data_IF_297868458146
#
_entry.id   IF_297868458146
#
_cell.length_a   1.000
_cell.length_b   1.000
_cell.length_c   1.000
_cell.angle_alpha   90.00
_cell.angle_beta   90.00
_cell.angle_gamma   90.00
#
_symmetry.space_group_name_H-M   'P 1'
#
loop_
_entity.id
_entity.type
_entity.pdbx_description
1 polymer ?
#
# COMPACT_ATOMS: atom_id res chain seq x y z
N UNK A 1 -2.75 10.86 -9.99
CA UNK A 1 -3.85 11.16 -9.44
C UNK A 1 -3.26 10.18 -7.98
N UNK A 2 -2.34 10.73 -7.18
CA UNK A 2 -1.44 10.39 -6.07
C UNK A 2 -2.44 9.40 -5.36
N UNK A 3 -2.31 8.18 -5.26
CA UNK A 3 -3.05 6.96 -3.93
C UNK A 3 -2.49 7.17 -2.99
N UNK A 4 -3.08 6.90 -2.02
CA UNK A 4 -2.84 6.78 -0.11
C UNK A 4 -3.36 5.72 0.11
N UNK A 5 -2.68 4.84 0.83
CA UNK A 5 -3.47 3.35 1.37
C UNK A 5 -4.32 3.13 2.86
N UNK A 6 -5.05 2.69 3.01
CA UNK A 6 -5.59 2.13 4.20
C UNK A 6 -5.16 0.49 3.93
N UNK A 7 -3.68 0.17 4.58
CA UNK A 7 -3.72 -1.64 5.09
C UNK A 7 -2.00 -1.10 5.52
N UNK A 8 -1.80 -0.50 6.70
CA UNK A 8 -0.70 0.11 6.94
C UNK A 8 0.77 -0.80 6.92
N UNK A 9 0.54 -2.02 7.40
CA UNK A 9 2.16 -3.23 7.62
C UNK A 9 2.30 -3.34 5.91
N UNK A 10 1.16 -3.48 5.09
CA UNK A 10 1.95 -3.31 3.08
C UNK A 10 3.32 -2.32 3.21
N UNK A 11 2.94 -1.21 4.01
CA UNK A 11 3.90 -0.12 3.57
C UNK A 11 5.15 -0.80 4.10
N UNK A 12 5.52 -1.93 5.24
CA UNK A 12 6.67 -2.48 5.19
C UNK A 12 6.83 -3.62 4.96
N UNK A 13 5.79 -4.38 4.33
CA UNK A 13 5.68 -5.95 4.28
C UNK A 13 6.93 -6.56 4.00
N UNK A 14 8.28 -6.34 3.26
CA UNK A 14 9.14 -6.99 2.73
C UNK A 14 9.68 -7.47 4.46
N UNK A 15 9.92 -6.69 5.40
CA UNK A 15 10.37 -6.81 6.60
C UNK A 15 9.32 -7.57 7.33
N UNK A 16 8.15 -8.03 7.40
CA UNK A 16 7.16 -8.63 8.04
C UNK A 16 7.35 -10.09 7.19
N UNK A 17 7.46 -10.12 5.73
CA UNK A 17 7.86 -11.64 4.89
C UNK A 17 9.19 -12.32 5.56
N UNK A 18 10.35 -11.08 5.40
CA UNK A 18 11.67 -11.68 5.93
C UNK A 18 11.64 -12.16 7.62
N UNK A 19 10.98 -11.58 8.69
CA UNK A 19 11.05 -12.46 9.86
C UNK A 19 10.52 -13.28 9.83
N UNK A 20 9.09 -13.14 8.86
CA UNK A 20 8.50 -14.56 9.07
C UNK A 20 8.98 -15.94 8.33
N UNK A 21 9.89 -15.95 7.23
CA UNK A 21 10.49 -16.70 6.76
C UNK A 21 11.44 -16.71 7.75
N UNK A 22 12.21 -16.20 8.53
CA UNK A 22 13.22 -16.18 9.47
C UNK A 22 12.68 -17.39 10.52
N UNK A 23 12.06 -17.22 11.34
CA UNK A 23 10.73 -17.62 12.06
C UNK A 23 10.09 -18.87 11.69
N UNK A 24 10.03 -19.65 10.52
CA UNK A 24 9.66 -20.87 9.95
C UNK A 24 10.69 -21.34 9.80
N UNK A 25 11.70 -20.84 8.98
CA UNK A 25 12.58 -21.95 8.78
C UNK A 25 13.41 -21.95 10.16
N UNK A 26 13.71 -21.63 11.35
CA UNK A 26 14.44 -21.50 12.34
C UNK A 26 13.71 -22.73 13.06
N UNK A 27 13.99 -23.98 13.48
CA UNK A 27 13.59 -25.01 14.00
C UNK A 27 13.66 -24.34 15.77
N UNK A 28 14.58 -23.53 16.15
CA UNK A 28 15.31 -23.57 17.65
C UNK A 28 14.68 -22.40 17.96
N UNK A 29 14.33 -21.28 17.45
CA UNK A 29 13.51 -20.39 17.82
C UNK A 29 11.94 -20.41 18.34
N UNK A 30 11.63 -21.79 17.64
CA UNK A 30 10.36 -22.63 18.06
C UNK A 30 11.40 -23.22 19.83
N UNK A 31 11.38 -23.42 20.14
CA UNK A 31 11.94 -23.74 21.25
C UNK A 31 11.73 -22.93 22.73
N UNK A 32 12.22 -22.02 22.52
CA UNK A 32 11.67 -20.93 23.63
C UNK A 32 10.79 -20.83 24.48
N UNK A 33 9.66 -21.09 23.81
CA UNK A 33 7.98 -21.29 24.24
C UNK A 33 6.91 -22.22 24.52
N UNK A 34 8.04 -23.25 25.79
CA UNK A 34 7.62 -24.11 25.85
C UNK A 34 6.19 -24.02 26.76
N UNK A 35 5.34 -23.03 27.14
CA UNK A 35 4.33 -22.37 27.85
C UNK A 35 3.21 -23.03 26.52
N UNK A 36 4.05 -22.97 25.46
CA UNK A 36 3.08 -23.06 24.26
C UNK A 36 2.72 -24.85 24.09
N UNK A 37 3.08 -25.85 24.93
CA UNK A 37 3.04 -27.16 24.86
C UNK A 37 1.63 -27.42 25.20
N UNK A 38 1.39 -26.56 26.40
CA UNK A 38 0.09 -26.30 27.20
C UNK A 38 -1.18 -26.39 26.51
N UNK A 39 -1.39 -25.58 25.24
CA UNK A 39 -2.25 -25.80 24.28
C UNK A 39 -3.12 -27.06 24.30
N UNK A 40 -1.88 -28.11 23.99
CA UNK A 40 -2.64 -29.97 23.60
C UNK A 40 -3.35 -30.06 25.37
N UNK A 41 -3.19 -29.49 26.32
CA UNK A 41 -4.24 -30.04 27.37
C UNK A 41 -5.37 -29.01 27.21
N UNK A 42 -5.60 -27.90 26.69
CA UNK A 42 -6.43 -27.26 25.99
C UNK A 42 -7.61 -27.91 25.52
N UNK A 43 -9.02 -28.36 25.43
CA UNK A 43 -9.73 -29.23 24.62
C UNK A 43 -10.19 -28.55 23.71
N UNK A 44 -10.18 -27.40 23.76
CA UNK A 44 -10.37 -26.61 22.08
C UNK A 44 -9.09 -26.16 21.27
N UNK A 45 -8.08 -25.46 22.04
CA UNK A 45 -7.02 -25.75 20.78
C UNK A 45 -6.27 -26.94 20.78
N UNK A 46 -6.36 -27.87 20.93
CA UNK A 46 -5.62 -29.66 20.98
C UNK A 46 -6.05 -29.69 19.56
N UNK A 47 -7.33 -28.87 19.35
CA UNK A 47 -8.03 -29.74 18.00
C UNK A 47 -7.55 -29.41 16.88
N UNK A 48 -7.17 -27.78 16.99
CA UNK A 48 -6.13 -27.01 15.70
C UNK A 48 -5.13 -28.31 15.57
N UNK A 49 -5.23 -28.61 13.92
CA UNK A 49 -3.66 -28.88 13.44
C UNK A 49 -2.44 -28.17 13.65
N UNK A 50 -1.25 -28.63 14.02
CA UNK A 50 -0.08 -27.51 14.62
C UNK A 50 -0.26 -26.87 15.62
N UNK A 51 -0.73 -26.59 16.48
CA UNK A 51 -1.25 -25.95 17.30
C UNK A 51 0.08 -25.22 17.76
N UNK A 52 0.95 -26.21 18.51
CA UNK A 52 2.02 -26.14 19.04
C UNK A 52 2.77 -24.77 18.44
N UNK A 53 2.80 -25.68 17.11
CA UNK A 53 3.85 -24.54 15.94
C UNK A 53 3.35 -23.17 15.70
N UNK A 54 1.97 -23.39 15.76
CA UNK A 54 1.04 -21.99 15.64
C UNK A 54 1.71 -21.22 16.32
N UNK A 55 1.72 -21.28 18.06
CA UNK A 55 1.64 -20.18 19.08
C UNK A 55 3.16 -20.25 18.98
N UNK A 56 4.15 -21.35 18.74
CA UNK A 56 5.39 -21.17 18.84
C UNK A 56 6.28 -20.14 18.02
N UNK A 57 5.64 -20.00 17.02
CA UNK A 57 5.57 -18.95 15.68
C UNK A 57 5.24 -17.65 15.88
N UNK A 58 4.11 -17.95 16.78
CA UNK A 58 3.07 -16.49 16.70
C UNK A 58 3.61 -15.37 18.08
N UNK A 59 4.11 -16.12 19.31
CA UNK A 59 4.93 -15.36 20.13
C UNK A 59 6.61 -15.32 19.61
N UNK A 60 6.98 -15.80 18.84
CA UNK A 60 8.07 -15.75 18.14
C UNK A 60 8.14 -14.10 17.45
N UNK A 61 6.63 -14.19 16.63
CA UNK A 61 6.96 -12.66 16.00
C UNK A 61 6.64 -12.20 16.78
N UNK A 62 5.53 -11.76 17.51
CA UNK A 62 5.41 -11.00 18.73
C UNK A 62 6.56 -10.93 19.49
N UNK A 63 7.67 -11.19 19.76
CA UNK A 63 8.66 -10.78 20.49
C UNK A 63 9.88 -10.31 19.57
N UNK A 64 9.30 -10.40 18.37
CA UNK A 64 10.25 -9.43 17.35
C UNK A 64 10.20 -8.38 17.26
N UNK A 65 8.94 -8.01 17.21
CA UNK A 65 7.89 -6.34 17.55
C UNK A 65 8.37 -5.34 18.29
N UNK A 66 9.40 -5.48 18.77
CA UNK A 66 9.53 -4.12 19.69
C UNK A 66 8.94 -3.18 20.13
N UNK A 67 7.79 -2.73 19.33
CA UNK A 67 6.55 -2.29 19.82
C UNK A 67 5.38 -3.08 20.59
N UNK A 68 5.28 -4.40 20.30
CA UNK A 68 4.56 -5.06 20.86
C UNK A 68 5.00 -5.83 22.01
N UNK A 69 6.26 -6.10 22.15
CA UNK A 69 6.82 -6.60 23.18
C UNK A 69 7.18 -5.59 24.24
N UNK A 70 7.45 -4.43 23.91
CA UNK A 70 7.41 -3.36 25.02
C UNK A 70 5.85 -2.55 25.20
N UNK A 71 5.17 -2.86 24.61
CA UNK A 71 4.11 -2.05 24.66
C UNK A 71 4.26 -0.40 24.52
N UNK A 72 4.74 -0.21 23.15
CA UNK A 72 5.15 1.24 22.44
C UNK A 72 4.03 1.79 21.71
N UNK A 73 2.79 1.73 22.22
CA UNK A 73 1.76 2.20 21.73
C UNK A 73 1.85 3.72 21.09
N UNK A 74 2.74 4.52 21.27
CA UNK A 74 3.37 5.66 20.49
C UNK A 74 4.50 5.42 19.35
N UNK A 75 4.78 4.31 19.34
CA UNK A 75 5.74 4.23 17.78
C UNK A 75 4.79 3.92 16.78
N UNK A 76 5.24 4.68 15.76
CA UNK A 76 5.31 4.42 14.43
C UNK A 76 4.67 3.20 13.99
N UNK A 77 5.40 2.63 14.25
CA UNK A 77 5.05 0.89 13.52
C UNK A 77 4.07 -0.16 14.44
N UNK A 78 3.64 0.48 15.55
CA UNK A 78 3.03 -0.27 16.22
C UNK A 78 1.32 -0.85 15.91
N UNK A 79 1.22 0.52 14.97
CA UNK A 79 -0.22 -0.23 14.60
C UNK A 79 -0.01 -1.15 13.25
N UNK A 80 1.06 -1.07 12.10
CA UNK A 80 1.30 -2.36 11.42
C UNK A 80 1.84 -3.44 12.04
N UNK A 81 2.24 -3.63 12.80
CA UNK A 81 2.91 -4.44 13.69
C UNK A 81 1.33 -5.19 14.08
N UNK A 82 0.37 -4.42 14.76
CA UNK A 82 -0.72 -5.19 15.50
C UNK A 82 -1.47 -5.70 13.88
N UNK A 83 -1.79 -5.07 13.15
CA UNK A 83 -2.61 -5.72 11.46
C UNK A 83 -1.60 -6.72 11.44
N UNK A 84 -0.65 -6.74 11.37
CA UNK A 84 0.22 -7.89 11.20
C UNK A 84 0.27 -8.98 11.62
N UNK A 85 0.11 -9.10 13.20
CA UNK A 85 0.11 -10.08 13.52
C UNK A 85 -1.44 -10.44 13.33
N UNK A 86 -2.34 -9.84 12.96
CA UNK A 86 -3.95 -10.52 13.10
C UNK A 86 -3.82 -10.85 11.98
N UNK A 87 -3.46 -10.18 10.57
CA UNK A 87 -3.12 -10.88 9.30
C UNK A 87 -2.51 -12.15 9.74
N UNK A 88 -1.64 -12.56 9.97
CA UNK A 88 -1.09 -13.43 10.17
C UNK A 88 -1.57 -14.71 10.85
N UNK A 89 -1.76 -14.47 12.08
CA UNK A 89 -2.48 -15.53 12.66
C UNK A 89 -4.11 -15.55 12.10
N UNK A 90 -4.69 -15.16 11.67
CA UNK A 90 -6.11 -15.44 10.25
C UNK A 90 -5.69 -16.25 10.02
N UNK A 91 -4.60 -16.44 9.15
CA UNK A 91 -3.76 -16.76 7.90
C UNK A 91 -3.58 -18.44 8.65
N UNK A 92 -2.89 -18.49 9.37
CA UNK A 92 -2.39 -19.95 10.16
C UNK A 92 -3.97 -20.83 10.65
N UNK A 93 -4.90 -19.92 11.11
CA UNK A 93 -6.33 -20.58 11.30
C UNK A 93 -7.07 -20.47 10.67
N UNK A 94 -7.19 -20.21 9.35
CA UNK A 94 -7.99 -20.26 8.27
C UNK A 94 -8.41 -21.86 7.57
N UNK A 95 -8.22 -22.65 8.04
CA UNK A 95 -8.50 -24.01 7.99
C UNK A 95 -10.25 -24.38 7.97
N UNK A 96 -10.53 -24.83 6.99
CA UNK A 96 -11.94 -25.06 7.25
C UNK A 96 -12.43 -26.52 8.12
N UNK A 97 -11.45 -26.89 9.22
CA UNK A 97 -11.77 -27.39 9.91
C UNK A 97 -11.49 -27.16 11.43
N UNK A 98 -11.57 -25.91 11.77
CA UNK A 98 -11.10 -24.61 12.78
C UNK A 98 -12.49 -24.13 13.31
N UNK A 99 -12.87 -24.56 14.56
CA UNK A 99 -13.98 -23.94 14.93
C UNK A 99 -13.41 -22.69 15.70
N UNK A 100 -12.95 -22.38 15.92
CA UNK A 100 -12.33 -21.66 17.05
C UNK A 100 -11.66 -19.90 15.87
N UNK A 101 -12.07 -19.02 16.65
CA UNK A 101 -12.47 -17.43 16.39
C UNK A 101 -11.14 -17.36 16.64
N UNK A 102 -10.13 -16.34 15.79
CA UNK A 102 -8.67 -16.27 15.93
C UNK A 102 -8.88 -14.97 17.45
N UNK A 103 -9.72 -13.91 17.48
CA UNK A 103 -9.43 -13.79 18.79
C UNK A 103 -10.15 -14.59 19.97
N UNK A 104 -10.67 -15.89 20.22
CA UNK A 104 -10.69 -16.80 21.16
C UNK A 104 -9.34 -17.77 20.99
N UNK A 105 -8.49 -17.75 20.02
CA UNK A 105 -7.16 -18.47 20.17
C UNK A 105 -6.24 -17.77 21.08
N UNK A 106 -6.43 -16.38 20.85
CA UNK A 106 -5.55 -15.45 21.24
C UNK A 106 -5.61 -15.01 23.49
N UNK A 107 -7.05 -14.88 23.51
CA UNK A 107 -7.75 -15.19 24.76
C UNK A 107 -7.22 -16.69 25.50
N UNK A 108 -7.28 -17.23 24.94
CA UNK A 108 -6.59 -18.55 25.40
C UNK A 108 -5.51 -18.84 25.84
N UNK A 109 -4.24 -18.40 24.76
CA UNK A 109 -3.07 -18.06 25.04
C UNK A 109 -2.98 -17.42 26.56
N UNK A 110 -3.34 -16.09 26.36
CA UNK A 110 -3.20 -15.45 27.61
C UNK A 110 -3.44 -15.82 28.81
N UNK A 111 -4.63 -16.91 29.18
CA UNK A 111 -5.29 -17.68 29.71
C UNK A 111 -3.84 -18.86 30.45
N UNK A 112 -3.05 -19.58 29.23
CA UNK A 112 -2.17 -20.50 29.39
C UNK A 112 -0.57 -19.61 29.74
N UNK A 113 -0.39 -18.57 29.26
CA UNK A 113 0.64 -17.89 30.02
C UNK A 113 0.23 -16.24 30.48
N UNK A 114 -0.03 -16.26 31.43
CA UNK A 114 -0.40 -14.61 32.16
C UNK A 114 1.10 -13.76 31.43
N UNK A 115 1.92 -14.24 31.48
CA UNK A 115 2.99 -13.32 30.73
C UNK A 115 3.06 -13.03 29.51
N UNK A 116 2.50 -14.16 28.46
CA UNK A 116 2.09 -13.58 27.67
C UNK A 116 1.42 -12.65 27.09
N UNK A 117 1.84 -11.35 26.41
CA UNK A 117 0.85 -9.92 26.66
C UNK A 117 -0.03 -9.65 27.59
N UNK A 118 1.36 -9.70 28.33
CA UNK A 118 0.50 -9.22 29.57
C UNK A 118 0.37 -7.89 29.77
N UNK A 119 0.88 -7.05 29.16
CA UNK A 119 0.94 -5.55 28.74
C UNK A 119 -0.51 -5.17 28.05
N UNK A 120 -0.88 -5.98 27.46
CA UNK A 120 -1.98 -6.25 26.58
C UNK A 120 -2.21 -5.27 25.11
N UNK A 121 -0.83 -5.43 24.72
CA UNK A 121 -0.47 -4.33 24.17
C UNK A 121 -1.47 -4.97 22.15
N UNK A 122 -1.97 -6.21 22.05
CA UNK A 122 -2.64 -6.79 21.29
C UNK A 122 -4.16 -6.78 21.24
N UNK A 123 -4.28 -6.68 22.73
CA UNK A 123 -5.73 -6.25 23.42
C UNK A 123 -6.83 -5.21 22.40
N UNK A 124 -7.96 -6.44 21.89
CA UNK A 124 -8.53 -5.39 20.87
C UNK A 124 -8.24 -5.33 19.25
N UNK A 125 -6.93 -5.93 19.25
CA UNK A 125 -6.16 -5.91 18.01
C UNK A 125 -6.28 -6.92 17.33
N UNK A 126 -6.39 -8.35 17.90
CA UNK A 126 -6.95 -9.42 17.45
C UNK A 126 -8.19 -10.05 17.13
N UNK A 127 -8.89 -10.04 16.00
CA UNK A 127 -10.24 -10.04 15.67
C UNK A 127 -9.58 -11.06 14.04
N UNK A 128 -11.24 -11.53 14.39
CA UNK A 128 -11.65 -12.26 12.55
C UNK A 128 -11.47 -11.70 11.49
N UNK A 129 -10.75 -11.56 10.60
CA UNK A 129 -10.69 -10.92 9.30
C UNK A 129 -12.09 -11.61 8.13
N UNK A 130 -12.75 -11.39 7.75
CA UNK A 130 -13.84 -11.01 6.58
C UNK A 130 -13.05 -12.43 5.90
N UNK A 131 -13.64 -13.86 5.22
CA UNK A 131 -13.19 -14.50 4.49
C UNK A 131 -12.62 -13.78 2.78
N UNK A 132 -13.44 -13.08 2.17
CA UNK A 132 -13.11 -11.98 1.43
C UNK A 132 -11.90 -11.31 1.19
N UNK A 133 -11.79 -10.59 2.55
CA UNK A 133 -11.00 -9.71 2.63
C UNK A 133 -9.45 -10.29 3.05
N UNK A 134 -9.28 -11.50 3.61
CA UNK A 134 -8.56 -12.19 4.00
C UNK A 134 -7.81 -12.67 2.67
N UNK A 135 -9.06 -13.51 1.48
CA UNK A 135 -8.32 -13.84 0.78
C UNK A 135 -7.93 -13.01 -0.08
N UNK A 136 -8.33 -11.57 -0.23
CA UNK A 136 -7.52 -10.30 -0.74
C UNK A 136 -6.68 -10.23 -0.24
N UNK A 137 -6.01 -10.44 1.07
CA UNK A 137 -4.51 -10.16 1.75
C UNK A 137 -3.74 -11.55 1.02
N UNK A 138 -4.31 -12.10 1.14
CA UNK A 138 -3.18 -13.46 0.91
C UNK A 138 -2.96 -13.64 -0.47
N UNK A 139 -3.28 -12.97 -1.55
CA UNK A 139 -3.13 -12.60 -2.67
C UNK A 139 -2.17 -11.64 -2.81
N UNK A 140 -2.27 -10.78 -2.23
CA UNK A 140 -1.28 -9.24 -2.01
C UNK A 140 -0.16 -9.88 -1.82
N UNK A 141 0.17 -10.78 -0.13
CA UNK A 141 0.74 -11.40 0.52
C UNK A 141 1.55 -11.86 -0.30
N UNK A 142 1.13 -12.95 -1.37
CA UNK A 142 1.89 -13.79 -2.23
C UNK A 142 2.40 -13.12 -3.46
N UNK A 143 1.88 -12.45 -4.19
CA UNK A 143 2.36 -11.59 -4.93
C UNK A 143 3.81 -10.73 -4.62
N UNK A 144 3.35 -10.13 -3.28
CA UNK A 144 4.55 -9.50 -2.38
C UNK A 144 5.61 -10.61 -2.07
N UNK A 145 5.67 -11.67 -1.97
CA UNK A 145 6.83 -12.51 -1.73
C UNK A 145 7.63 -12.64 -3.21
N UNK A 146 6.49 -13.23 -4.06
CA UNK A 146 7.38 -13.04 -5.58
C UNK A 146 8.55 -12.09 -5.91
N UNK A 147 7.61 -10.84 -5.88
CA UNK A 147 8.28 -9.95 -6.49
C UNK A 147 9.33 -9.66 -5.43
N UNK A 148 9.57 -9.84 -4.05
CA UNK A 148 11.01 -9.37 -3.47
C UNK A 148 12.13 -10.18 -3.99
N UNK A 149 11.60 -11.48 -4.25
CA UNK A 149 12.51 -12.61 -4.82
C UNK A 149 13.33 -12.13 -6.03
N UNK A 150 12.18 -10.68 -7.16
CA UNK A 150 12.66 -10.55 -8.45
C UNK A 150 13.55 -9.63 -7.92
N UNK A 151 12.96 -8.47 -7.23
CA UNK A 151 13.70 -7.65 -6.96
C UNK A 151 15.18 -7.39 -6.09
N UNK A 152 15.53 -8.25 -5.81
CA UNK A 152 16.36 -8.97 -5.23
C UNK A 152 17.69 -9.46 -6.56
N UNK A 153 16.73 -10.29 -7.17
CA UNK A 153 17.83 -10.45 -8.19
C UNK A 153 17.83 -9.66 -9.23
N UNK A 154 16.93 -9.22 -9.98
CA UNK A 154 17.11 -8.02 -10.96
C UNK A 154 17.77 -6.48 -10.55
N UNK A 155 18.42 -6.38 -8.90
CA UNK A 155 19.11 -5.78 -8.64
C UNK A 155 20.50 -5.95 -7.62
N UNK A 156 20.11 -7.65 -7.84
CA UNK A 156 22.13 -8.06 -7.29
C UNK A 156 23.28 -7.66 -8.51
N UNK A 157 24.09 -7.75 -8.37
CA UNK A 157 25.65 -7.54 -8.83
C UNK A 157 25.53 -8.94 -9.98
N UNK A 158 25.73 -9.95 -8.80
CA UNK A 158 26.17 -11.52 -9.10
C UNK A 158 24.94 -11.82 -10.13
N UNK A 159 23.75 -11.48 -9.96
CA UNK A 159 22.50 -12.62 -10.86
C UNK A 159 22.32 -13.97 -10.49
N UNK A 160 23.26 -14.69 -9.62
CA UNK A 160 22.95 -15.96 -9.63
C UNK A 160 21.61 -16.46 -9.32
N UNK A 161 21.25 -17.76 -10.04
CA UNK A 161 19.86 -18.57 -9.82
C UNK A 161 18.69 -17.41 -10.62
N UNK A 162 19.21 -17.47 -11.89
CA UNK A 162 18.36 -16.75 -12.56
C UNK A 162 17.35 -17.81 -12.98
N UNK A 163 17.40 -18.86 -12.64
CA UNK A 163 15.50 -20.11 -13.07
C UNK A 163 14.49 -19.52 -11.66
N UNK A 164 15.29 -19.00 -10.70
CA UNK A 164 14.32 -18.06 -9.90
C UNK A 164 13.28 -16.73 -9.84
N UNK A 165 14.82 -16.45 -10.21
CA UNK A 165 14.06 -15.37 -10.90
C UNK A 165 12.85 -15.47 -12.28
N UNK A 166 13.01 -16.25 -13.17
CA UNK A 166 12.43 -16.75 -14.35
C UNK A 166 10.51 -17.45 -13.82
N UNK A 167 10.85 -18.22 -12.64
CA UNK A 167 9.49 -18.91 -11.93
C UNK A 167 9.14 -17.56 -11.46
N UNK A 168 9.75 -16.54 -10.79
CA UNK A 168 8.70 -15.77 -9.97
C UNK A 168 8.01 -14.90 -10.39
N UNK A 169 8.98 -14.63 -11.27
CA UNK A 169 8.01 -13.52 -12.59
C UNK A 169 6.73 -14.00 -13.06
N UNK A 170 7.25 -15.35 -13.95
CA UNK A 170 5.77 -15.97 -14.25
C UNK A 170 4.55 -16.19 -13.44
N UNK A 171 5.06 -16.83 -12.50
CA UNK A 171 4.29 -16.92 -11.78
C UNK A 171 3.56 -15.79 -11.11
N UNK A 172 4.28 -14.65 -10.83
CA UNK A 172 3.62 -13.44 -10.58
C UNK A 172 2.53 -12.91 -11.37
N UNK A 173 3.41 -12.83 -12.82
CA UNK A 173 2.14 -12.66 -14.03
C UNK A 173 0.63 -13.01 -13.99
N UNK A 174 0.80 -14.29 -13.69
CA UNK A 174 -0.47 -14.93 -13.82
C UNK A 174 -1.07 -14.95 -12.42
N UNK A 175 -0.79 -14.75 -11.54
CA UNK A 175 -1.66 -13.92 -10.26
C UNK A 175 -2.13 -12.97 -10.29
N UNK A 176 -1.35 -12.33 -10.78
CA UNK A 176 -1.83 -10.41 -11.07
C UNK A 176 -3.00 -10.48 -11.72
N UNK A 177 -2.95 -11.34 -13.07
CA UNK A 177 -3.85 -11.27 -14.38
C UNK A 177 -5.54 -11.82 -13.92
N UNK A 178 -4.83 -12.75 -12.78
CA UNK A 178 -6.18 -13.29 -12.24
C UNK A 178 -6.73 -12.57 -10.84
N UNK A 179 -6.25 -11.87 -10.11
CA UNK A 179 -6.45 -10.97 -9.13
C UNK A 179 -6.77 -9.56 -9.22
N UNK A 180 -6.91 -8.88 -10.84
CA UNK A 180 -7.05 -7.65 -11.65
C UNK A 180 -8.61 -7.94 -12.07
N UNK A 181 -8.92 -8.59 -12.01
CA UNK A 181 -10.55 -9.49 -12.40
C UNK A 181 -11.05 -8.68 -11.14
N UNK A 182 -10.71 -8.83 -9.95
CA UNK A 182 -11.98 -7.89 -8.79
C UNK A 182 -11.56 -6.51 -8.86
N UNK A 183 -10.65 -5.87 -9.33
CA UNK A 183 -11.08 -4.69 -9.64
C UNK A 183 -11.58 -3.73 -10.34
N UNK A 184 -12.87 -4.52 -10.60
CA UNK A 184 -13.63 -3.56 -11.73
C UNK A 184 -13.83 -2.09 -10.97
N UNK A 185 -13.62 -1.86 -10.02
CA UNK A 185 -13.48 -0.52 -9.37
C UNK A 185 -12.55 -0.11 -8.69
N UNK A 186 -11.15 0.66 -9.26
CA UNK A 186 -10.30 0.93 -8.99
C UNK A 186 -10.33 1.82 -7.28
N UNK A 187 -11.15 1.99 -6.92
CA UNK A 187 -11.38 2.52 -5.14
C UNK A 187 -11.49 1.67 -4.03
N UNK A 188 -11.56 0.35 -4.40
CA UNK A 188 -10.64 -0.29 -3.20
C UNK A 188 -9.39 -0.43 -2.60
N UNK A 189 -9.16 -0.82 -1.19
CA UNK A 189 -8.26 -1.09 -1.05
C UNK A 189 -6.81 -1.95 -1.71
N UNK A 190 -7.45 -2.95 -1.96
CA UNK A 190 -7.08 -4.27 -2.40
C UNK A 190 -6.59 -3.82 -3.69
N UNK A 191 -7.18 -3.52 -4.83
CA UNK A 191 -7.00 -2.41 -6.09
C UNK A 191 -6.06 -1.09 -5.83
N UNK A 192 -6.03 -0.75 -5.09
CA UNK A 192 -4.78 0.66 -4.88
C UNK A 192 -3.62 -0.58 -4.26
N UNK A 193 -3.05 -1.39 -3.49
CA UNK A 193 -2.39 -2.25 -3.31
C UNK A 193 -1.54 -3.06 -4.44
N UNK A 194 -2.81 -3.56 -5.20
CA UNK A 194 -2.54 -4.24 -6.87
C UNK A 194 -1.79 -3.28 -7.38
N UNK A 195 -2.11 -2.19 -7.48
CA UNK A 195 -1.60 -1.01 -8.40
C UNK A 195 -0.25 -0.58 -7.69
N UNK A 196 -0.09 -0.34 -7.07
CA UNK A 196 1.23 -0.47 -6.41
C UNK A 196 2.19 -1.45 -6.68
N UNK A 197 1.43 -2.47 -6.48
CA UNK A 197 2.92 -3.61 -6.87
C UNK A 197 3.15 -3.42 -8.31
N UNK A 198 1.97 -3.31 -9.66
CA UNK A 198 1.91 -3.09 -10.71
C UNK A 198 2.92 -1.97 -11.35
N UNK A 199 2.88 -0.90 -10.24
CA UNK A 199 3.97 0.01 -10.60
C UNK A 199 5.37 -0.17 -10.93
N UNK A 200 5.68 -1.12 -9.30
CA UNK A 200 6.93 -1.14 -8.75
C UNK A 200 7.43 -2.20 -9.83
N UNK A 201 7.00 -3.51 -10.00
CA UNK A 201 7.01 -4.32 -11.17
C UNK A 201 7.71 -3.99 -12.33
N UNK A 202 7.27 -3.22 -12.69
CA UNK A 202 7.44 -2.72 -13.86
C UNK A 202 8.66 -1.66 -14.09
N UNK A 203 8.54 -1.04 -12.80
CA UNK A 203 9.92 -0.32 -12.79
C UNK A 203 11.08 -1.45 -12.31
N UNK A 204 11.09 -1.91 -12.17
CA UNK A 204 12.27 -3.19 -11.47
C UNK A 204 13.02 -3.45 -12.96
N UNK A 205 11.64 -4.44 -13.70
CA UNK A 205 12.15 -5.02 -14.97
C UNK A 205 12.58 -3.83 -16.34
N UNK A 206 11.96 -2.55 -16.05
CA UNK A 206 12.41 -1.46 -16.86
C UNK A 206 14.00 -0.71 -16.68
N UNK A 207 14.33 -0.86 -15.36
CA UNK A 207 15.55 -0.09 -14.49
C UNK A 207 16.80 -0.97 -14.81
N UNK A 208 16.17 -2.38 -14.21
CA UNK A 208 17.55 -3.55 -13.64
C UNK A 208 17.50 -4.38 -14.82
N UNK A 209 16.59 -4.91 -15.06
CA UNK A 209 16.29 -6.09 -16.39
C UNK A 209 16.05 -5.53 -17.68
N UNK A 210 16.58 -4.72 -18.62
CA UNK A 210 16.38 -3.88 -19.23
C UNK A 210 16.42 -4.95 -20.74
N UNK A 211 17.64 -6.09 -20.94
CA UNK A 211 17.63 -7.13 -21.42
C UNK A 211 16.80 -8.30 -21.92
N UNK A 212 16.07 -8.27 -20.28
CA UNK A 212 15.18 -9.23 -20.13
C UNK A 212 16.12 -10.48 -19.53
N UNK A 213 16.95 -10.62 -18.73
CA UNK A 213 17.84 -11.37 -18.53
C UNK A 213 17.09 -12.49 -17.65
N UNK A 214 16.75 -11.94 -16.65
CA UNK A 214 15.63 -12.78 -16.01
C UNK A 214 14.89 -14.02 -16.87
N UNK A 215 14.50 -13.68 -18.15
CA UNK A 215 13.50 -14.79 -18.78
C UNK A 215 12.00 -14.48 -19.18
N UNK A 216 12.14 -13.18 -18.13
CA UNK A 216 10.33 -13.95 -17.92
C UNK A 216 9.44 -13.78 -18.78
N UNK A 217 8.49 -14.20 -19.31
CA UNK A 217 7.56 -14.03 -19.93
C UNK A 217 6.88 -13.05 -20.42
N UNK A 218 6.62 -11.88 -19.30
CA UNK A 218 6.07 -10.90 -19.48
C UNK A 218 7.09 -9.50 -18.23
N UNK A 219 7.53 -8.89 -18.84
CA UNK A 219 8.23 -7.99 -18.39
C UNK A 219 7.40 -6.31 -17.78
N UNK A 220 5.94 -6.98 -18.25
CA UNK A 220 5.10 -5.55 -17.99
C UNK A 220 3.64 -5.74 -17.79
N UNK A 221 3.45 -5.63 -16.98
CA UNK A 221 1.74 -6.17 -16.08
C UNK A 221 1.22 -4.70 -16.84
N UNK A 222 0.25 -4.76 -16.90
CA UNK A 222 -0.99 -4.11 -17.80
C UNK A 222 -2.01 -3.81 -16.88
N UNK A 223 -2.57 -2.34 -16.79
CA UNK A 223 -3.96 -1.47 -16.29
C UNK A 223 -4.94 -2.64 -16.61
N UNK A 224 -5.97 -2.57 -15.93
CA UNK A 224 -7.66 -2.99 -15.40
C UNK A 224 -8.38 -2.67 -16.86
N UNK A 225 -8.05 -1.60 -17.40
CA UNK A 225 -8.30 -0.84 -18.68
C UNK A 225 -7.65 -1.17 -19.86
N UNK A 226 -6.40 -1.82 -19.36
CA UNK A 226 -5.31 -1.99 -21.21
C UNK A 226 -6.09 -3.39 -20.93
N UNK A 227 -6.13 -4.15 -20.06
CA UNK A 227 -6.91 -5.98 -20.28
C UNK A 227 -8.38 -5.71 -20.90
N UNK A 228 -9.11 -5.16 -20.55
CA UNK A 228 -10.84 -4.91 -20.76
C UNK A 228 -11.38 -4.00 -21.25
N UNK A 229 -10.35 -3.06 -22.23
CA UNK A 229 -11.12 -1.81 -23.44
C UNK A 229 -12.56 -1.89 -23.81
N UNK A 230 -12.90 -2.83 -23.91
CA UNK A 230 -14.25 -2.94 -24.29
C UNK A 230 -15.67 -2.55 -23.19
N UNK A 231 -15.04 -2.63 -22.08
CA UNK A 231 -16.09 -2.35 -20.92
C UNK A 231 -16.03 -0.93 -20.49
N UNK A 232 -15.25 -0.12 -20.94
CA UNK A 232 -15.13 1.80 -21.22
C UNK A 232 -16.22 2.13 -22.08
N UNK A 233 -16.60 1.42 -23.18
CA UNK A 233 -17.46 1.95 -24.19
C UNK A 233 -18.72 1.60 -23.80
N UNK A 234 -19.35 0.91 -22.94
CA UNK A 234 -20.67 0.47 -22.52
C UNK A 234 -21.53 1.07 -21.92
N UNK A 235 -20.77 2.47 -21.03
CA UNK A 235 -20.84 3.07 -20.30
C UNK A 235 -21.60 4.50 -21.08
N UNK A 236 -21.37 4.88 -21.99
CA UNK A 236 -21.77 5.88 -23.09
C UNK A 236 -22.80 5.07 -23.89
N UNK A 237 -23.93 4.48 -23.64
CA UNK A 237 -24.81 4.24 -24.96
C UNK A 237 -25.71 5.69 -25.01
N UNK A 238 -24.66 6.35 -25.84
CA UNK A 238 -25.95 7.54 -27.10
C UNK A 238 -27.04 6.69 -27.83
N UNK A 239 -28.08 6.81 -27.57
CA UNK A 239 -29.05 6.05 -28.21
C UNK A 239 -29.07 7.25 -29.62
N UNK A 240 -28.49 6.30 -30.90
CA UNK A 240 -28.44 7.03 -32.36
C UNK A 240 -29.23 6.65 -32.51
N UNK A 241 -30.85 7.15 -32.43
CA UNK A 241 -32.34 6.76 -32.72
C UNK A 241 -33.19 8.63 -33.00
N UNK A 242 -32.50 9.48 -32.41
CA UNK A 242 -33.18 10.89 -32.96
C UNK A 242 -32.26 11.91 -33.93
N UNK A 243 -32.14 11.78 -35.07
CA UNK A 243 -32.45 12.99 -36.34
C UNK A 243 -32.59 14.16 -35.20
N UNK A 244 -31.58 15.18 -34.92
CA UNK A 244 -31.89 16.77 -34.39
C UNK A 244 -30.59 17.02 -34.85
N UNK A 245 -30.71 17.82 -35.19
CA UNK A 245 -30.31 19.01 -36.17
C UNK A 245 -28.53 19.61 -35.09
N UNK A 246 -27.69 19.89 -35.51
CA UNK A 246 -26.27 20.03 -34.32
C UNK A 246 -26.68 21.65 -33.66
N UNK A 247 -27.27 21.29 -32.67
CA UNK A 247 -27.60 22.84 -31.63
C UNK A 247 -26.19 23.19 -30.76
N UNK A 248 -25.29 22.83 -31.34
CA UNK A 248 -23.62 23.14 -30.51
C UNK A 248 -23.57 24.33 -31.10
N UNK A 249 -23.66 24.94 -32.22
CA UNK A 249 -23.08 26.73 -32.82
C UNK A 249 -23.91 27.48 -31.74
N UNK A 250 -25.31 27.76 -31.50
CA UNK A 250 -25.59 28.51 -30.66
C UNK A 250 -25.37 28.27 -29.37
N UNK A 251 -24.94 27.70 -28.81
CA UNK A 251 -24.61 27.43 -27.28
C UNK A 251 -22.53 27.69 -27.07
N UNK A 252 -22.18 27.47 -28.26
CA UNK A 252 -20.81 28.02 -28.02
C UNK A 252 -20.64 29.42 -28.22
N UNK A 253 -21.07 30.05 -28.84
CA UNK A 253 -21.65 31.50 -28.82
C UNK A 253 -22.06 31.94 -28.19
N UNK A 254 -23.04 31.43 -27.24
CA UNK A 254 -23.78 32.28 -26.07
C UNK A 254 -23.15 32.19 -24.62
N UNK A 255 -21.65 31.49 -24.58
CA UNK A 255 -20.95 30.83 -23.88
C UNK A 255 -19.90 32.23 -23.96
N UNK A 256 -19.52 32.43 -25.25
CA UNK A 256 -18.39 33.65 -25.51
C UNK A 256 -18.98 35.09 -25.16
N UNK A 257 -20.18 34.91 -25.50
CA UNK A 257 -21.08 36.30 -25.05
C UNK A 257 -21.19 36.69 -23.57
N UNK A 258 -21.61 35.72 -22.58
CA UNK A 258 -21.49 35.64 -21.35
C UNK A 258 -19.74 35.92 -21.04
N UNK A 259 -18.80 35.36 -21.09
CA UNK A 259 -17.36 35.32 -20.76
C UNK A 259 -17.27 36.99 -21.03
N UNK A 260 -16.83 37.38 -22.05
CA UNK A 260 -16.59 38.70 -22.81
C UNK A 260 -17.68 39.47 -21.59
N UNK A 261 -19.38 39.64 -21.37
CA UNK A 261 -19.69 40.73 -20.67
C UNK A 261 -19.24 40.66 -19.30
N UNK A 262 -18.92 39.07 -18.64
CA UNK A 262 -18.47 39.12 -17.54
C UNK A 262 -17.24 40.21 -17.36
N UNK A 263 -16.56 39.93 -18.32
CA UNK A 263 -15.23 41.15 -17.90
C UNK A 263 -15.49 42.41 -18.77
N UNK A 264 -16.55 43.49 -18.54
CA UNK A 264 -17.32 44.22 -19.30
C UNK A 264 -18.09 44.74 -18.87
N UNK A 265 -18.56 44.25 -17.66
CA UNK A 265 -20.24 44.27 -16.49
C UNK A 265 -19.31 44.53 -15.44
N UNK A 266 -19.99 45.29 -14.49
CA UNK A 266 -19.47 45.20 -13.18
C UNK A 266 -19.61 44.49 -12.47
N UNK A 267 -20.70 42.90 -12.57
CA UNK A 267 -20.81 42.04 -12.06
C UNK A 267 -19.89 41.36 -12.09
N UNK A 268 -18.59 41.40 -13.13
CA UNK A 268 -17.73 40.12 -12.74
C UNK A 268 -16.98 40.47 -11.12
N UNK A 269 -16.39 41.51 -11.21
CA UNK A 269 -16.14 42.22 -9.80
C UNK A 269 -16.96 41.38 -8.61
N UNK A 270 -18.36 41.80 -8.63
CA UNK A 270 -19.19 40.96 -7.36
C UNK A 270 -19.02 39.90 -7.33
N UNK A 271 -19.31 39.19 -8.52
CA UNK A 271 -19.25 37.47 -8.23
C UNK A 271 -18.11 36.99 -7.49
N UNK A 272 -17.04 37.55 -7.97
CA UNK A 272 -15.60 36.96 -7.32
C UNK A 272 -14.96 37.44 -6.04
N UNK A 273 -15.92 38.54 -5.52
CA UNK A 273 -16.23 38.93 -4.25
C UNK A 273 -16.67 37.90 -3.61
N UNK A 274 -17.86 37.47 -3.75
CA UNK A 274 -18.91 37.07 -3.02
C UNK A 274 -17.87 35.20 -2.90
N UNK A 275 -17.35 34.52 -4.11
CA UNK A 275 -16.97 33.44 -4.00
C UNK A 275 -15.84 33.36 -2.69
N UNK A 276 -14.82 34.64 -3.15
CA UNK A 276 -13.78 34.95 -1.63
C UNK A 276 -14.48 34.72 -0.44
N UNK A 277 -15.54 35.55 -0.34
CA UNK A 277 -16.04 35.64 0.82
C UNK A 277 -16.71 34.17 1.76
N UNK A 278 -16.91 32.85 0.54
CA UNK A 278 -17.46 31.76 1.11
C UNK A 278 -15.91 30.82 1.58
N UNK A 279 -15.20 30.79 0.56
CA UNK A 279 -14.10 30.15 0.93
C UNK A 279 -13.08 30.58 1.95
N UNK A 280 -13.09 32.10 2.23
CA UNK A 280 -12.38 32.16 3.64
C UNK A 280 -13.04 31.93 5.06
N UNK A 281 -14.26 31.49 4.81
CA UNK A 281 -15.26 31.21 6.07
C UNK A 281 -14.81 30.00 6.78
N UNK A 282 -14.32 28.71 5.62
CA UNK A 282 -14.22 27.51 5.68
C UNK A 282 -12.57 27.59 6.29
N UNK A 283 -11.44 28.44 6.70
CA UNK A 283 -10.39 28.18 7.22
C UNK A 283 -10.22 28.23 8.10
N UNK A 284 -11.30 28.85 8.57
CA UNK A 284 -10.80 29.47 10.55
C UNK A 284 -11.19 28.57 11.60
N UNK A 285 -11.26 26.93 11.26
CA UNK A 285 -11.65 25.74 12.78
C UNK A 285 -10.73 25.59 12.40
N UNK A 286 -8.99 25.08 12.63
CA UNK A 286 -8.33 24.21 13.63
C UNK A 286 -6.82 24.93 13.71
N UNK A 287 -6.75 25.58 14.09
CA UNK A 287 -4.98 25.76 14.73
C UNK A 287 -4.89 25.33 15.84
N UNK A 288 -4.14 24.62 16.10
CA UNK A 288 -3.14 24.19 16.94
C UNK A 288 -2.57 22.64 16.91
N UNK A 289 -1.59 22.07 16.32
CA UNK A 289 -0.12 21.56 17.16
C UNK A 289 -0.08 20.85 15.25
N UNK A 290 1.13 21.86 14.94
CA UNK A 290 2.28 20.93 14.27
C UNK A 290 3.08 22.09 13.77
N UNK A 291 4.30 22.77 15.06
CA UNK A 291 5.38 23.18 15.29
C UNK A 291 6.42 22.18 16.04
N UNK A 292 7.09 21.34 15.39
CA UNK A 292 8.24 20.70 14.97
C UNK A 292 8.99 19.94 14.60
N UNK A 293 9.99 19.70 13.96
CA UNK A 293 10.93 18.37 13.17
C UNK A 293 10.74 18.63 11.77
N UNK A 294 10.81 19.65 11.16
CA UNK A 294 12.33 19.63 10.17
C UNK A 294 13.29 20.45 10.55
N UNK A 295 14.00 19.25 11.25
CA UNK A 295 16.00 19.73 11.33
C UNK A 295 16.15 18.62 10.10
N UNK A 296 16.54 19.36 9.00
CA UNK A 296 18.19 19.49 8.37
C UNK A 296 18.94 18.33 8.68
N UNK A 297 18.92 18.04 7.56
CA UNK A 297 20.47 17.44 7.16
C UNK A 297 20.72 17.94 5.94
N UNK A 298 21.53 18.68 5.63
CA UNK A 298 22.97 18.78 4.74
C UNK A 298 22.74 19.61 3.45
N UNK A 299 22.81 21.12 3.43
CA UNK A 299 23.74 21.72 1.78
C UNK A 299 24.72 22.61 2.64
N UNK A 300 26.24 22.22 2.04
CA UNK A 300 27.55 22.49 2.70
C UNK A 300 27.48 24.18 2.22
N UNK A 301 27.57 25.20 3.06
CA UNK A 301 28.03 26.64 2.93
C UNK A 301 29.13 27.23 2.45
N UNK A 302 29.17 27.15 0.96
CA UNK A 302 30.37 28.22 0.53
C UNK A 302 30.03 29.65 1.10
N UNK A 303 30.81 30.00 1.80
CA UNK A 303 30.58 31.71 2.27
C UNK A 303 31.28 32.03 0.85
N UNK A 304 30.32 33.09 0.08
CA UNK A 304 30.71 34.00 -0.85
C UNK A 304 30.01 35.19 -0.59
N UNK A 305 31.05 36.63 0.05
CA UNK A 305 29.97 38.02 0.06
C UNK A 305 29.16 38.33 -1.22
N UNK A 306 28.73 39.71 -1.24
CA UNK A 306 27.85 40.08 -2.06
C UNK A 306 28.79 41.23 -2.78
N UNK A 307 29.60 40.90 -4.00
CA UNK A 307 29.96 41.52 -4.86
C UNK A 307 29.39 42.08 -6.19
N UNK A 308 28.90 43.49 -5.85
CA UNK A 308 28.53 44.30 -6.77
C UNK A 308 29.12 44.03 -8.48
N UNK A 309 28.28 43.44 -9.53
CA UNK A 309 29.18 43.60 -10.90
C UNK A 309 27.98 44.54 -11.91
N UNK A 310 28.15 45.49 -12.42
CA UNK A 310 27.37 46.74 -13.67
C UNK A 310 27.44 45.62 -14.39
N UNK A 311 26.57 45.17 -15.74
CA UNK A 311 26.97 45.05 -16.70
C UNK A 311 25.94 46.05 -17.73
N UNK A 312 27.19 46.35 -18.11
CA UNK A 312 27.36 47.52 -19.34
C UNK A 312 27.05 46.85 -20.84
N UNK A 313 25.74 47.30 -21.58
CA UNK A 313 25.54 47.07 -22.81
C UNK A 313 26.58 47.49 -23.43
N UNK A 314 27.24 46.85 -24.58
CA UNK A 314 27.47 47.79 -25.95
C UNK A 314 27.22 46.82 -26.85
N UNK A 315 26.04 47.89 -27.54
CA UNK A 315 25.55 47.77 -29.21
C UNK A 315 26.66 47.32 -30.30
N UNK A 316 27.02 46.26 -30.84
CA UNK A 316 27.73 46.60 -31.97
C UNK A 316 27.25 47.38 -33.10
N UNK A 317 27.94 47.92 -33.92
CA UNK A 317 27.47 49.30 -34.99
C UNK A 317 28.45 48.49 -36.62
N UNK A 318 27.92 47.77 -37.32
CA UNK A 318 27.83 47.37 -38.64
C UNK A 318 28.55 48.54 -39.10
N UNK A 319 29.91 48.60 -39.79
CA UNK A 319 30.27 48.13 -41.50
C UNK A 319 31.52 48.01 -41.68
#
# INVERSE_FOLDING_TARGET
MTCIINCLFFNYIDKYIENTEKIEKDHTAADNNEFCDKSLSDDTLRRIENVVTICKQFVALYNKHISLKNNLITMPSYNSDCEYMNYWLNTKLNNNNNSITVNKFYAKLKTISGDFDKKGSLNGKIYDIDKGELEHLNVLYNLRQKYSKIYTWVTSRERENKPNCTKNADDLFNDYMFAINDCSSNESTFCKLLCNLREEYNIAFKTYDKNNECNAKKTKLQTYDEIYPSVISSSIKIDRNTMSIPLLGPIIALVFILTFFYRFTAIGPWLRNKVRTTFYRGSYKNTNRNELLLQNFDKQNINSSPGIYNITYNSARNN
#
